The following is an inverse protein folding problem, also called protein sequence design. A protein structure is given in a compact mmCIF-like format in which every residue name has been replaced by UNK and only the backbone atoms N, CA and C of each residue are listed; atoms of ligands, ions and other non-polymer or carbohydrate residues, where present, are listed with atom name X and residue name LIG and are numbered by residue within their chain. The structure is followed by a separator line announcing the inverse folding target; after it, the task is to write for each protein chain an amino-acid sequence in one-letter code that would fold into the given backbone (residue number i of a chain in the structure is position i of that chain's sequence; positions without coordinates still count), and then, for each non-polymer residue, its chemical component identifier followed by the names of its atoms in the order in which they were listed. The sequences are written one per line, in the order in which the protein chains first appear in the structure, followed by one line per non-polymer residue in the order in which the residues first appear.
data_IF_074070215306
#
_entry.id   IF_074070215306
#
_cell.length_a   1.000
_cell.length_b   1.000
_cell.length_c   1.000
_cell.angle_alpha   90.00
_cell.angle_beta   90.00
_cell.angle_gamma   90.00
#
_symmetry.space_group_name_H-M   'P 1'
#
loop_
_entity.id
_entity.type
_entity.pdbx_description
1 polymer ?
#
# COMPACT_ATOMS: atom_id res chain seq x y z
N UNK A 1 65.87 60.07 -26.78
CA UNK A 1 65.11 61.25 -25.82
C UNK A 1 63.59 61.36 -26.34
N UNK A 2 62.97 61.19 -25.93
CA UNK A 2 62.77 60.45 -24.37
C UNK A 2 61.12 59.60 -24.13
N UNK A 3 61.40 59.02 -22.56
CA UNK A 3 60.74 58.08 -21.64
C UNK A 3 59.18 58.26 -21.87
N UNK A 4 58.14 57.68 -22.13
CA UNK A 4 57.14 57.66 -20.67
C UNK A 4 56.06 56.12 -20.89
N UNK A 5 56.46 55.23 -20.49
CA UNK A 5 55.65 54.73 -19.30
C UNK A 5 54.18 54.21 -19.54
N UNK A 6 53.68 53.26 -19.40
CA UNK A 6 52.56 52.89 -18.13
C UNK A 6 51.15 52.70 -19.23
N UNK A 7 50.72 51.58 -18.98
CA UNK A 7 49.33 50.98 -18.38
C UNK A 7 48.64 49.92 -19.37
N UNK A 8 48.91 48.83 -18.63
CA UNK A 8 47.93 47.46 -19.13
C UNK A 8 46.42 48.07 -19.19
N UNK A 9 45.34 47.18 -19.16
CA UNK A 9 44.62 45.84 -18.77
C UNK A 9 44.77 44.80 -19.74
N UNK A 10 44.29 43.44 -18.82
CA UNK A 10 43.88 42.20 -19.57
C UNK A 10 42.31 42.53 -19.46
N UNK A 11 41.89 41.71 -20.46
CA UNK A 11 40.21 41.60 -20.91
C UNK A 11 40.22 39.96 -20.62
N UNK A 12 40.12 39.74 -19.22
CA UNK A 12 39.77 38.16 -19.64
C UNK A 12 38.12 38.04 -20.55
N UNK A 13 38.09 36.90 -21.03
CA UNK A 13 36.87 36.68 -21.59
C UNK A 13 36.51 35.46 -20.62
N UNK A 14 35.17 35.98 -20.21
CA UNK A 14 34.29 34.93 -19.16
C UNK A 14 33.23 34.20 -19.94
N UNK A 15 33.84 33.40 -19.91
CA UNK A 15 32.45 32.15 -20.73
C UNK A 15 31.33 32.28 -19.54
N UNK A 16 30.14 32.76 -20.50
CA UNK A 16 28.90 32.58 -19.78
C UNK A 16 28.61 30.75 -19.64
N UNK A 17 28.68 30.44 -18.24
CA UNK A 17 27.96 29.19 -18.14
C UNK A 17 26.47 29.11 -18.78
N UNK A 18 26.09 28.67 -19.22
CA UNK A 18 24.65 28.17 -19.41
C UNK A 18 24.37 27.17 -18.30
N UNK A 19 23.26 27.55 -17.44
CA UNK A 19 22.56 27.09 -16.47
C UNK A 19 22.09 25.96 -16.76
N UNK A 20 23.05 25.08 -16.27
CA UNK A 20 22.62 23.30 -16.28
C UNK A 20 21.06 23.09 -15.46
N UNK A 21 19.98 22.95 -16.30
CA UNK A 21 18.75 22.58 -15.68
C UNK A 21 19.09 21.16 -14.71
N UNK A 22 18.92 21.11 -13.57
CA UNK A 22 18.52 20.49 -12.87
C UNK A 22 16.98 19.39 -12.90
N UNK A 23 18.00 18.78 -13.72
CA UNK A 23 17.08 17.67 -13.55
C UNK A 23 16.56 16.97 -12.31
N UNK A 24 14.79 17.40 -11.76
CA UNK A 24 14.51 17.48 -10.79
C UNK A 24 14.47 15.39 -10.63
N UNK A 25 14.96 14.65 -10.52
CA UNK A 25 15.18 13.42 -10.05
C UNK A 25 13.79 13.11 -9.02
N UNK A 26 12.97 12.49 -9.99
CA UNK A 26 11.16 11.99 -9.34
C UNK A 26 11.74 11.26 -8.23
N UNK A 27 11.13 11.42 -7.12
CA UNK A 27 11.10 10.78 -6.07
C UNK A 27 11.05 9.17 -6.14
N UNK A 28 11.82 8.53 -5.03
CA UNK A 28 11.74 6.63 -5.35
C UNK A 28 10.17 6.67 -4.27
N UNK A 29 9.25 5.41 -4.94
CA UNK A 29 8.16 4.72 -4.60
C UNK A 29 8.28 4.92 -2.82
N UNK A 30 9.49 4.60 -1.80
CA UNK A 30 9.89 4.79 -0.79
C UNK A 30 9.93 6.14 -0.06
N UNK A 31 10.45 7.14 -0.68
CA UNK A 31 10.30 8.58 -0.52
C UNK A 31 9.04 9.15 -0.50
N UNK A 32 8.29 8.68 -1.61
CA UNK A 32 6.71 8.91 -1.59
C UNK A 32 5.87 8.28 -0.71
N UNK A 33 5.89 7.30 -0.43
CA UNK A 33 5.28 7.03 0.93
C UNK A 33 5.57 7.36 1.90
N UNK A 34 7.00 7.53 2.72
CA UNK A 34 7.61 8.18 3.71
C UNK A 34 6.64 9.49 3.79
N UNK A 35 7.01 10.36 2.61
CA UNK A 35 6.37 11.95 2.44
C UNK A 35 4.83 11.93 2.64
N UNK A 36 4.22 11.01 2.43
CA UNK A 36 2.80 10.81 3.01
C UNK A 36 2.53 10.09 4.12
N UNK A 37 3.28 10.03 4.72
CA UNK A 37 3.27 9.45 6.23
C UNK A 37 3.75 10.51 7.11
N UNK A 38 4.27 11.94 6.62
CA UNK A 38 5.12 12.79 7.53
C UNK A 38 4.17 13.94 8.66
N UNK A 39 4.45 13.55 9.88
CA UNK A 39 3.74 14.38 11.03
C UNK A 39 3.68 15.73 10.46
N UNK A 40 2.59 16.75 10.60
CA UNK A 40 2.91 18.31 10.36
C UNK A 40 3.54 18.73 10.97
N UNK A 41 4.37 19.25 11.37
CA UNK A 41 5.31 19.94 11.98
C UNK A 41 4.56 21.05 12.78
N UNK A 42 4.12 20.17 14.22
CA UNK A 42 3.88 21.38 15.61
C UNK A 42 5.40 21.41 15.89
N UNK A 43 5.15 23.24 16.35
CA UNK A 43 6.30 23.41 17.05
C UNK A 43 6.38 23.50 18.15
N UNK A 44 7.58 23.17 18.54
CA UNK A 44 7.67 22.16 19.32
C UNK A 44 8.18 23.25 20.64
N UNK A 45 7.75 23.19 21.72
CA UNK A 45 7.83 23.45 23.27
C UNK A 45 8.48 22.55 24.12
N UNK A 46 9.36 22.20 25.11
CA UNK A 46 10.21 21.68 25.78
C UNK A 46 9.40 21.55 26.98
N UNK A 47 9.07 20.18 27.46
CA UNK A 47 8.77 19.33 29.38
C UNK A 47 9.86 18.89 29.61
N UNK A 48 10.33 19.08 30.51
CA UNK A 48 10.97 19.14 31.46
C UNK A 48 11.08 17.60 32.04
N UNK A 49 11.84 16.39 32.14
CA UNK A 49 11.75 15.01 33.09
C UNK A 49 11.01 14.94 34.13
N UNK A 50 10.13 14.08 34.36
CA UNK A 50 9.47 13.25 35.01
C UNK A 50 9.23 11.98 35.05
N UNK A 51 10.27 11.15 35.68
CA UNK A 51 9.76 9.44 35.66
C UNK A 51 8.28 9.15 36.47
N UNK A 52 7.03 9.02 35.49
CA UNK A 52 6.33 8.42 35.43
C UNK A 52 6.08 6.98 34.98
N UNK A 53 5.75 5.81 35.77
CA UNK A 53 5.22 5.15 35.32
C UNK A 53 4.72 4.59 33.74
N UNK A 54 4.77 4.20 33.47
CA UNK A 54 4.38 4.03 31.90
C UNK A 54 3.15 2.98 31.71
N UNK A 55 1.54 3.99 32.22
CA UNK A 55 0.36 3.31 31.55
C UNK A 55 0.43 2.19 30.38
N UNK A 56 0.68 1.46 30.35
CA UNK A 56 0.64 0.31 28.61
C UNK A 56 -1.28 0.76 28.74
N UNK A 57 -1.21 1.84 27.60
CA UNK A 57 -2.69 2.30 26.73
C UNK A 57 -3.38 0.93 26.39
N UNK A 58 -4.14 0.91 26.83
CA UNK A 58 -5.37 -0.59 26.11
C UNK A 58 -5.01 -0.76 24.86
N UNK A 59 -5.01 -1.97 24.12
CA UNK A 59 -4.93 -2.11 22.61
C UNK A 59 -6.61 -1.70 22.35
N UNK A 60 -6.49 -1.05 21.39
CA UNK A 60 -7.78 -1.20 20.56
C UNK A 60 -8.58 -2.16 20.27
N UNK A 61 -9.76 -2.67 20.87
CA UNK A 61 -10.98 -3.43 20.30
C UNK A 61 -11.34 -3.75 19.22
N UNK A 62 -11.60 -4.87 18.63
CA UNK A 62 -12.19 -4.86 16.82
C UNK A 62 -13.18 -3.87 16.48
N UNK A 63 -14.22 -4.17 17.70
CA UNK A 63 -15.73 -3.41 17.26
C UNK A 63 -15.02 -1.50 17.55
N UNK A 64 -14.25 -1.39 18.41
CA UNK A 64 -13.83 0.41 18.69
C UNK A 64 -13.14 0.38 17.40
N UNK A 65 -12.48 -0.32 16.81
CA UNK A 65 -11.47 -0.16 15.21
C UNK A 65 -12.63 -0.15 14.03
N UNK A 66 -14.15 -0.79 14.20
CA UNK A 66 -14.70 -0.88 13.22
C UNK A 66 -15.47 0.59 13.00
N UNK A 67 -15.96 0.74 14.33
CA UNK A 67 -16.62 1.97 14.63
C UNK A 67 -15.65 3.09 13.71
N UNK A 68 -14.29 3.20 14.98
CA UNK A 68 -14.03 4.07 14.13
C UNK A 68 -13.39 4.75 12.98
N UNK A 69 -12.93 3.64 12.17
CA UNK A 69 -12.91 3.48 10.72
C UNK A 69 -14.26 4.19 9.90
N UNK A 70 -15.03 3.80 10.19
CA UNK A 70 -16.77 3.74 10.22
C UNK A 70 -16.94 5.44 10.13
N UNK A 71 -16.36 6.24 11.29
CA UNK A 71 -17.02 7.26 11.67
C UNK A 71 -15.49 8.50 10.62
N UNK A 72 -14.29 7.69 10.87
CA UNK A 72 -13.33 8.66 10.20
C UNK A 72 -13.54 8.90 8.66
N UNK A 73 -14.32 7.99 7.78
CA UNK A 73 -14.12 7.32 6.65
C UNK A 73 -16.13 8.08 6.31
N UNK A 74 -16.77 8.67 7.32
CA UNK A 74 -18.15 9.57 7.02
C UNK A 74 -17.47 10.54 6.87
N UNK A 75 -16.55 11.32 6.72
CA UNK A 75 -16.05 12.39 6.31
C UNK A 75 -15.64 12.53 4.86
N UNK A 76 -15.78 13.75 4.17
CA UNK A 76 -15.28 14.07 2.26
C UNK A 76 -13.71 13.77 2.09
N UNK A 77 -13.06 13.80 2.87
CA UNK A 77 -11.67 13.63 2.87
C UNK A 77 -10.90 12.65 3.81
N UNK A 78 -10.04 11.78 3.13
CA UNK A 78 -9.77 10.26 3.88
C UNK A 78 -8.49 11.03 4.30
N UNK A 79 -8.25 11.04 5.46
CA UNK A 79 -6.79 11.31 6.42
C UNK A 79 -5.95 9.89 6.57
N UNK A 80 -5.24 9.65 5.45
CA UNK A 80 -4.27 8.76 5.28
C UNK A 80 -3.52 8.62 7.07
N UNK A 81 -3.11 9.02 7.50
CA UNK A 81 -2.91 9.35 8.77
C UNK A 81 -3.45 8.91 10.00
N UNK A 82 -4.77 9.53 9.82
CA UNK A 82 -5.55 9.09 10.78
C UNK A 82 -6.11 7.38 10.68
N UNK A 83 -6.45 7.12 9.58
CA UNK A 83 -6.78 5.71 9.42
C UNK A 83 -5.42 4.72 9.97
N UNK A 84 -5.12 5.19 9.25
CA UNK A 84 -3.26 3.98 9.60
C UNK A 84 -2.99 4.11 11.01
N UNK A 85 -3.28 4.79 12.00
CA UNK A 85 -2.89 5.23 13.76
C UNK A 85 -4.11 4.45 14.07
N UNK A 86 -5.55 4.60 13.61
CA UNK A 86 -6.52 4.03 14.08
C UNK A 86 -6.13 1.94 13.96
N UNK A 87 -5.41 1.74 12.37
CA UNK A 87 -5.54 0.25 12.12
C UNK A 87 -4.43 -0.08 13.35
N UNK A 88 -3.44 0.32 13.23
CA UNK A 88 -2.37 0.17 14.17
C UNK A 88 -2.54 0.15 15.30
N UNK A 89 -3.44 1.09 16.15
CA UNK A 89 -4.11 0.76 17.61
C UNK A 89 -4.63 0.11 18.12
N UNK A 90 -5.46 -1.25 16.96
CA UNK A 90 -5.87 -2.66 17.31
C UNK A 90 -4.55 -3.95 17.44
N UNK A 91 -4.45 -4.54 18.11
CA UNK A 91 -3.69 -5.76 17.89
C UNK A 91 -4.88 -6.72 18.07
N UNK A 92 -4.51 -7.42 16.65
CA UNK A 92 -4.37 -8.65 16.30
C UNK A 92 -5.42 -9.69 16.90
N UNK A 93 -6.09 -10.23 17.25
CA UNK A 93 -6.82 -11.42 18.19
C UNK A 93 -7.90 -12.20 16.95
N UNK A 94 -7.31 -13.72 17.01
CA UNK A 94 -7.61 -14.85 15.70
C UNK A 94 -9.60 -14.38 16.23
N UNK A 95 -9.50 -14.42 17.50
CA UNK A 95 -10.97 -14.39 18.01
C UNK A 95 -12.12 -13.54 17.28
N UNK A 96 -11.51 -12.20 17.30
CA UNK A 96 -12.08 -11.22 16.20
C UNK A 96 -12.63 -11.51 15.05
N UNK A 97 -11.35 -12.05 14.56
CA UNK A 97 -11.90 -12.03 12.42
C UNK A 97 -11.91 -13.62 12.26
N UNK A 98 -11.82 -14.49 12.65
CA UNK A 98 -11.55 -16.16 12.33
C UNK A 98 -13.12 -16.60 11.91
N UNK A 99 -14.08 -15.79 12.20
CA UNK A 99 -15.25 -15.72 11.57
C UNK A 99 -15.64 -15.88 10.18
N UNK A 100 -14.31 -14.59 9.43
CA UNK A 100 -14.35 -14.29 8.20
C UNK A 100 -13.42 -14.41 7.57
N UNK A 101 -12.44 -15.61 8.03
CA UNK A 101 -10.90 -16.56 7.48
C UNK A 101 -11.59 -17.93 6.77
N UNK A 102 -11.90 -17.23 5.68
CA UNK A 102 -12.23 -18.77 4.96
C UNK A 102 -11.03 -18.69 3.77
N UNK A 103 -10.03 -19.76 3.88
CA UNK A 103 -9.23 -20.00 2.82
C UNK A 103 -9.76 -20.79 1.61
N UNK A 104 -8.67 -20.87 0.37
CA UNK A 104 -9.36 -21.59 -0.50
C UNK A 104 -7.52 -22.50 -0.95
N UNK A 105 -7.62 -23.48 -1.31
CA UNK A 105 -5.79 -23.96 -1.75
C UNK A 105 -5.42 -23.57 -3.14
N UNK A 106 -6.36 -23.05 -4.01
CA UNK A 106 -5.95 -22.87 -5.15
C UNK A 106 -5.73 -20.75 -5.07
N UNK A 107 -6.23 -20.62 -4.72
CA UNK A 107 -5.91 -19.09 -4.75
C UNK A 107 -6.35 -18.50 -3.27
N UNK A 108 -5.31 -16.91 -3.03
CA UNK A 108 -6.52 -16.43 -1.66
C UNK A 108 -7.71 -16.00 -1.95
N UNK A 109 -7.99 -15.86 -1.20
CA UNK A 109 -9.83 -15.67 -1.04
C UNK A 109 -9.95 -14.36 -0.71
N UNK A 110 -11.01 -13.34 -1.15
CA UNK A 110 -11.30 -12.33 -0.52
C UNK A 110 -12.40 -12.17 0.35
N UNK A 111 -12.35 -11.45 1.50
CA UNK A 111 -13.96 -12.11 2.77
C UNK A 111 -14.44 -10.80 2.99
N UNK A 112 -15.43 -10.17 3.03
CA UNK A 112 -16.37 -8.84 3.06
C UNK A 112 -16.51 -9.02 4.68
N UNK A 113 -16.04 -8.32 5.21
CA UNK A 113 -16.09 -7.82 6.74
C UNK A 113 -17.22 -6.06 7.09
N UNK A 114 -17.33 -5.63 6.36
CA UNK A 114 -18.03 -4.33 6.42
C UNK A 114 -18.22 -3.72 5.08
N UNK A 115 -19.07 -3.54 4.06
CA UNK A 115 -19.29 -2.74 2.97
C UNK A 115 -19.06 -1.39 2.83
N UNK A 116 -19.11 -0.85 4.37
CA UNK A 116 -18.92 0.34 4.76
C UNK A 116 -20.10 1.02 4.99
N UNK A 117 -20.27 2.82 4.76
CA UNK A 117 -21.55 3.43 4.63
C UNK A 117 -21.50 3.95 3.17
N UNK A 118 -20.91 3.00 1.99
CA UNK A 118 -20.63 3.32 0.61
C UNK A 118 -19.77 3.88 0.03
N UNK A 119 -18.75 4.57 1.18
CA UNK A 119 -17.12 5.31 0.91
C UNK A 119 -16.23 4.47 1.42
N UNK A 120 -16.24 2.94 1.93
CA UNK A 120 -14.96 1.82 1.85
C UNK A 120 -15.75 0.29 2.11
N UNK A 121 -14.98 -0.36 1.40
CA UNK A 121 -14.98 -1.73 1.83
C UNK A 121 -13.72 -2.14 2.47
N UNK A 122 -14.22 -3.08 3.63
CA UNK A 122 -12.74 -3.79 4.61
C UNK A 122 -13.39 -5.26 4.44
N UNK A 123 -12.01 -5.88 3.92
CA UNK A 123 -12.26 -6.87 3.82
C UNK A 123 -11.00 -7.92 4.53
N UNK A 124 -10.81 -9.30 4.55
CA UNK A 124 -9.85 -9.86 5.08
C UNK A 124 -9.49 -10.58 3.66
N UNK A 125 -8.38 -10.67 3.38
CA UNK A 125 -7.59 -11.83 2.32
C UNK A 125 -6.69 -12.81 3.12
N UNK A 126 -6.99 -13.88 2.52
CA UNK A 126 -6.54 -15.29 3.37
C UNK A 126 -5.95 -15.74 2.27
N UNK A 127 -4.48 -16.27 2.73
CA UNK A 127 -3.13 -16.36 1.96
C UNK A 127 -2.81 -18.18 2.25
N UNK A 128 -2.98 -18.62 1.40
CA UNK A 128 -2.44 -19.86 1.88
C UNK A 128 -0.69 -20.18 1.39
N UNK A 129 0.11 -21.22 1.67
CA UNK A 129 1.77 -21.03 1.72
C UNK A 129 1.86 -20.86 0.13
N UNK A 130 2.75 -20.46 -0.07
CA UNK A 130 3.12 -19.43 -1.52
C UNK A 130 2.21 -19.05 -2.27
N UNK A 131 0.87 -18.80 -2.10
CA UNK A 131 -0.28 -17.80 -2.97
C UNK A 131 0.64 -16.36 -2.76
N UNK A 132 0.24 -15.69 -4.19
CA UNK A 132 0.85 -14.34 -4.31
C UNK A 132 -0.34 -13.96 -5.25
N UNK A 133 -0.46 -12.47 -5.29
CA UNK A 133 -1.41 -12.07 -6.05
C UNK A 133 -0.15 -11.33 -7.46
N UNK A 134 -1.56 -10.96 -8.47
CA UNK A 134 -0.60 -10.69 -9.46
C UNK A 134 -0.14 -8.95 -9.38
N UNK A 135 0.87 -8.23 -10.18
CA UNK A 135 1.23 -7.07 -9.63
C UNK A 135 -0.21 -6.12 -10.22
N UNK A 136 -0.71 -5.40 -9.46
CA UNK A 136 -1.97 -4.78 -9.88
C UNK A 136 -1.69 -3.44 -9.00
N UNK A 137 -2.65 -2.64 -9.79
CA UNK A 137 -3.17 -0.67 -9.12
C UNK A 137 -4.64 -0.88 -8.36
N UNK A 138 -5.03 0.23 -7.61
CA UNK A 138 -5.91 0.08 -6.54
C UNK A 138 -7.21 1.27 -7.04
N UNK A 139 -6.94 1.47 -8.92
CA UNK A 139 -8.34 2.04 -9.07
C UNK A 139 -8.46 3.15 -8.73
N UNK A 140 -7.46 3.91 -8.59
CA UNK A 140 -7.78 5.50 -7.49
C UNK A 140 -8.08 5.43 -6.17
N UNK A 141 -8.44 4.38 -5.62
CA UNK A 141 -8.77 4.25 -4.44
C UNK A 141 -7.40 4.69 -3.49
N UNK A 142 -7.86 4.78 -2.15
CA UNK A 142 -6.58 4.62 -1.35
C UNK A 142 -6.62 3.07 -0.62
N UNK A 143 -5.79 1.97 -0.26
CA UNK A 143 -5.60 1.06 0.02
C UNK A 143 -4.62 0.92 1.49
N UNK A 144 -5.35 0.37 2.64
CA UNK A 144 -4.78 0.06 3.69
C UNK A 144 -4.60 -1.75 3.53
N UNK A 145 -3.89 -1.83 3.95
CA UNK A 145 -2.85 -3.59 4.46
C UNK A 145 -2.51 -3.68 5.89
N UNK A 146 -3.45 -4.45 6.56
CA UNK A 146 -2.80 -4.59 7.98
C UNK A 146 -2.60 -6.12 7.96
N UNK A 147 -1.40 -6.89 8.64
CA UNK A 147 -1.62 -7.95 8.94
C UNK A 147 -1.79 -8.58 10.04
N UNK A 148 -2.67 -9.25 10.07
CA UNK A 148 -3.46 -10.07 11.04
C UNK A 148 -3.01 -11.14 11.41
N UNK A 149 -2.27 -12.14 10.76
CA UNK A 149 -1.58 -13.02 11.02
C UNK A 149 -0.70 -13.79 9.88
N UNK A 150 0.16 -14.84 10.24
CA UNK A 150 1.59 -14.65 9.58
C UNK A 150 2.50 -13.48 9.41
N UNK A 151 3.13 -13.54 8.07
CA UNK A 151 4.16 -12.59 7.27
C UNK A 151 3.63 -12.66 6.07
N UNK A 152 3.38 -11.44 5.68
CA UNK A 152 3.45 -11.29 3.75
C UNK A 152 4.60 -10.59 3.23
N UNK A 153 5.02 -10.66 2.37
CA UNK A 153 6.15 -10.02 1.53
C UNK A 153 5.65 -8.67 0.12
N UNK A 154 5.88 -7.75 0.24
CA UNK A 154 5.23 -6.51 -0.52
C UNK A 154 6.64 -6.40 -1.55
N UNK A 155 5.91 -6.77 -2.56
CA UNK A 155 7.11 -5.98 -3.78
C UNK A 155 6.28 -4.83 -4.42
N UNK A 156 6.74 -3.34 -4.03
CA UNK A 156 6.53 -2.16 -5.08
C UNK A 156 7.21 -1.89 -6.15
N UNK A 157 5.78 -1.80 -7.48
CA UNK A 157 6.85 -1.59 -8.62
C UNK A 157 6.05 0.16 -8.83
N UNK A 158 6.82 0.75 -9.57
CA UNK A 158 6.49 2.22 -10.25
C UNK A 158 5.27 2.09 -10.93
N UNK A 159 4.94 3.20 -11.31
CA UNK A 159 3.98 3.75 -11.98
C UNK A 159 4.15 2.87 -13.05
N UNK A 160 2.92 2.46 -13.71
CA UNK A 160 2.68 1.43 -15.29
C UNK A 160 2.99 2.72 -16.07
N UNK A 161 4.22 1.63 -17.15
CA UNK A 161 4.90 2.56 -18.14
C UNK A 161 4.88 1.34 -19.47
N UNK A 162 5.05 1.31 -20.31
CA UNK A 162 5.42 1.17 -21.67
C UNK A 162 6.87 0.09 -21.65
N UNK A 163 6.71 -0.94 -21.31
CA UNK A 163 8.38 -1.72 -21.16
C UNK A 163 9.52 -1.54 -22.63
N UNK A 164 10.23 -1.18 -22.73
CA UNK A 164 11.18 -1.12 -24.03
C UNK A 164 11.50 -2.87 -23.95
N UNK A 165 11.86 -2.96 -25.56
CA UNK A 165 12.07 -4.32 -25.83
C UNK A 165 13.20 -5.00 -25.13
N UNK A 166 12.86 -6.17 -24.61
CA UNK A 166 13.76 -6.77 -23.15
C UNK A 166 14.10 -6.38 -22.08
N UNK A 167 12.96 -5.37 -22.13
CA UNK A 167 12.31 -5.29 -20.36
C UNK A 167 11.82 -5.87 -19.88
N UNK A 168 11.66 -5.89 -18.41
CA UNK A 168 10.41 -6.83 -17.66
C UNK A 168 10.41 -5.91 -16.61
N UNK A 169 9.47 -5.82 -15.82
CA UNK A 169 8.88 -5.19 -14.29
C UNK A 169 10.03 -5.46 -13.08
N UNK A 170 10.76 -4.78 -12.81
CA UNK A 170 11.19 -5.01 -11.44
C UNK A 170 10.51 -4.20 -10.28
N UNK A 171 10.59 -5.30 -9.06
CA UNK A 171 9.89 -4.22 -7.94
C UNK A 171 11.95 -3.28 -7.63
N UNK A 172 10.93 -2.44 -7.10
CA UNK A 172 12.20 -0.93 -6.56
C UNK A 172 12.11 -1.83 -5.15
N UNK A 173 11.34 -2.16 -4.93
CA UNK A 173 10.69 -1.75 -2.64
C UNK A 173 10.68 -3.31 -3.04
N UNK A 174 11.68 -4.04 -2.22
CA UNK A 174 10.95 -5.81 -1.42
C UNK A 174 11.00 -5.86 0.03
N UNK A 175 9.84 -6.02 0.83
CA UNK A 175 9.82 -6.10 2.28
C UNK A 175 8.98 -6.90 2.45
N UNK A 176 9.65 -7.43 3.77
CA UNK A 176 8.63 -8.20 4.58
C UNK A 176 7.77 -7.86 5.60
N UNK A 177 6.48 -7.88 6.10
CA UNK A 177 5.59 -7.21 6.95
C UNK A 177 4.94 -8.67 7.98
N UNK A 178 5.51 -8.58 9.26
CA UNK A 178 5.28 -9.16 10.13
C UNK A 178 3.46 -8.88 10.73
N UNK A 179 2.85 -9.88 11.65
CA UNK A 179 1.78 -9.32 11.73
C UNK A 179 2.06 -8.26 13.05
N UNK A 180 0.64 -7.22 12.76
CA UNK A 180 0.35 -6.08 13.46
C UNK A 180 0.71 -5.03 12.33
N UNK A 181 1.42 -5.31 11.60
CA UNK A 181 2.19 -4.30 10.51
C UNK A 181 1.13 -3.73 9.91
N UNK A 182 0.99 -2.11 9.74
CA UNK A 182 -0.21 -2.03 8.54
C UNK A 182 0.78 -1.04 7.85
N UNK A 183 0.38 -1.04 6.25
CA UNK A 183 0.94 -0.72 5.16
C UNK A 183 -0.12 0.27 4.45
N UNK A 184 0.18 1.15 3.60
CA UNK A 184 -0.68 2.40 2.77
C UNK A 184 -0.07 2.36 1.38
N UNK A 185 -1.01 2.11 0.40
CA UNK A 185 -0.45 2.30 -1.01
C UNK A 185 -1.83 2.97 -1.82
N UNK A 186 -1.30 3.85 -2.89
CA UNK A 186 -2.32 4.29 -3.57
C UNK A 186 -1.81 4.40 -4.88
N UNK A 187 -2.35 4.34 -6.00
CA UNK A 187 -1.71 4.45 -7.37
C UNK A 187 -0.70 6.19 -7.90
N UNK A 188 -1.00 6.86 -6.65
CA UNK A 188 0.33 7.82 -6.91
C UNK A 188 1.75 7.45 -6.55
N UNK A 189 1.48 6.29 -5.88
CA UNK A 189 2.97 6.06 -5.24
C UNK A 189 3.40 4.68 -5.97
N UNK A 190 2.04 4.02 -6.66
CA UNK A 190 2.44 2.74 -7.50
C UNK A 190 1.26 1.10 -7.61
N UNK A 191 2.09 0.41 -8.11
CA UNK A 191 1.37 -0.99 -7.57
C UNK A 191 2.32 -2.03 -7.04
N UNK A 192 1.62 -2.82 -6.88
CA UNK A 192 2.63 -3.76 -6.18
C UNK A 192 2.15 -5.42 -6.10
N UNK A 193 2.94 -6.34 -5.71
CA UNK A 193 2.44 -7.74 -5.24
C UNK A 193 2.71 -8.04 -4.24
N UNK A 194 2.02 -8.83 -3.90
CA UNK A 194 1.58 -9.32 -2.27
C UNK A 194 1.41 -10.77 -2.10
N UNK A 195 2.57 -11.38 -1.11
CA UNK A 195 2.67 -12.59 -1.55
C UNK A 195 2.91 -13.61 0.13
N UNK A 196 2.47 -14.76 0.37
CA UNK A 196 2.92 -15.70 1.26
C UNK A 196 3.58 -16.40 0.61
N UNK A 197 4.97 -15.66 1.00
CA UNK A 197 6.64 -16.91 0.46
C UNK A 197 6.56 -17.97 2.06
N UNK A 198 5.57 -18.08 2.68
CA UNK A 198 6.20 -18.88 3.71
C UNK A 198 5.57 -20.73 3.15
N UNK A 199 6.50 -21.47 2.84
CA UNK A 199 6.04 -22.87 3.13
C UNK A 199 5.42 -23.35 4.06
N UNK A 200 5.19 -23.24 5.10
CA UNK A 200 5.02 -23.75 6.34
C UNK A 200 3.63 -22.92 7.32
N UNK A 201 3.35 -22.03 6.71
CA UNK A 201 2.13 -20.99 7.60
C UNK A 201 1.24 -20.51 6.58
N UNK A 202 -0.10 -20.50 6.92
CA UNK A 202 -0.75 -19.50 6.23
C UNK A 202 -1.07 -17.47 6.96
N UNK A 203 -0.88 -17.17 6.01
CA UNK A 203 -1.23 -15.54 6.47
C UNK A 203 -2.74 -15.10 6.52
N UNK A 204 -2.86 -13.56 7.04
CA UNK A 204 -4.41 -12.95 6.62
C UNK A 204 -4.00 -11.81 7.22
N UNK A 205 -4.58 -10.86 5.98
CA UNK A 205 -4.80 -9.83 6.23
C UNK A 205 -5.88 -8.87 5.95
N UNK A 206 -5.78 -7.48 6.62
CA UNK A 206 -7.25 -6.74 6.43
C UNK A 206 -7.08 -5.80 5.89
N UNK A 207 -7.58 -5.79 4.58
CA UNK A 207 -7.64 -4.70 3.34
C UNK A 207 -8.82 -3.75 3.70
N UNK A 208 -8.90 -2.60 3.47
CA UNK A 208 -9.71 -1.03 3.33
C UNK A 208 -9.42 -0.78 2.20
N UNK A 209 -10.34 -0.38 1.00
CA UNK A 209 -10.29 0.50 0.23
C UNK A 209 -11.46 1.44 0.50
N UNK A 210 -10.43 2.80 -0.31
CA UNK A 210 -11.64 3.38 -0.03
C UNK A 210 -11.00 4.73 -1.69
N UNK A 211 -12.00 5.31 -2.52
CA UNK A 211 -13.56 4.68 -2.29
C UNK A 211 -13.72 2.98 -2.37
N UNK A 212 -14.81 2.78 -2.52
CA UNK A 212 -14.85 0.79 -2.79
C UNK A 212 -14.49 0.72 -4.43
N UNK A 213 -14.16 -0.32 -5.15
CA UNK A 213 -13.62 -0.29 -6.72
C UNK A 213 -14.56 -1.93 -6.71
N UNK A 214 -14.46 -1.53 -7.91
CA UNK A 214 -15.16 -3.12 -8.55
C UNK A 214 -14.49 -3.66 -9.89
N UNK A 215 -13.04 -3.01 -10.24
CA UNK A 215 -12.68 -3.36 -11.36
C UNK A 215 -10.71 -2.60 -10.67
N UNK A 216 -9.83 -3.76 -10.95
CA UNK A 216 -8.35 -3.01 -10.99
C UNK A 216 -7.65 -3.30 -12.41
N UNK A 217 -6.54 -3.07 -12.59
CA UNK A 217 -5.85 -3.75 -13.45
C UNK A 217 -4.59 -4.20 -12.61
N UNK A 218 -4.28 -5.72 -13.89
CA UNK A 218 -3.41 -5.98 -13.70
C UNK A 218 -2.38 -6.13 -14.84
N UNK A 219 -0.81 -6.46 -14.24
CA UNK A 219 0.13 -6.17 -15.10
C UNK A 219 1.60 -7.05 -15.55
N UNK A 220 1.88 -7.75 -16.32
CA UNK A 220 2.42 -8.63 -16.33
C UNK A 220 3.40 -8.52 -16.28
N UNK A 221 4.44 -9.22 -15.39
CA UNK A 221 5.70 -8.66 -15.07
C UNK A 221 6.99 -8.94 -16.28
N UNK A 222 6.70 -9.44 -17.18
CA UNK A 222 7.52 -10.09 -17.98
C UNK A 222 7.14 -9.01 -19.14
N UNK A 223 6.11 -8.45 -19.82
CA UNK A 223 5.51 -7.66 -20.59
C UNK A 223 5.40 -6.65 -20.57
N UNK A 224 4.76 -6.47 -19.55
CA UNK A 224 4.06 -4.88 -18.52
C UNK A 224 2.60 -5.05 -19.07
N UNK A 225 2.30 -5.64 -19.83
CA UNK A 225 1.03 -5.75 -20.85
C UNK A 225 -0.16 -5.71 -19.95
N UNK A 226 -0.99 -4.75 -19.64
CA UNK A 226 -1.92 -4.35 -18.94
C UNK A 226 -3.04 -4.98 -19.03
N UNK A 227 -4.18 -5.30 -18.20
CA UNK A 227 -5.00 -6.45 -18.41
C UNK A 227 -6.08 -5.73 -17.19
N UNK A 228 -7.41 -5.57 -17.26
CA UNK A 228 -8.64 -4.99 -16.82
C UNK A 228 -8.61 -6.24 -15.82
N UNK A 229 -9.07 -6.47 -14.69
CA UNK A 229 -9.44 -7.45 -13.41
C UNK A 229 -10.77 -7.77 -13.83
N UNK A 230 -11.41 -9.35 -13.97
CA UNK A 230 -12.97 -9.54 -13.55
C UNK A 230 -13.25 -8.34 -12.92
N UNK A 231 -14.80 -8.41 -12.49
CA UNK A 231 -15.31 -7.92 -11.20
C UNK A 231 -14.52 -8.48 -10.27
N UNK A 232 -14.91 -7.81 -9.23
CA UNK A 232 -13.82 -8.28 -8.07
C UNK A 232 -14.90 -8.70 -6.86
N UNK A 233 -14.84 -10.25 -7.04
CA UNK A 233 -15.59 -11.15 -6.32
C UNK A 233 -15.29 -11.48 -5.03
N UNK A 234 -16.07 -12.15 -4.12
CA UNK A 234 -15.89 -12.24 -2.62
C UNK A 234 -16.47 -13.95 -2.34
N UNK A 235 -15.16 -14.54 -1.98
CA UNK A 235 -15.58 -15.57 -1.26
C UNK A 235 -16.53 -15.39 -0.79
N UNK A 236 -16.72 -14.70 0.58
CA UNK A 236 -17.57 -14.85 1.42
C UNK A 236 -17.82 -13.61 1.74
N UNK A 237 -18.85 -13.16 2.14
CA UNK A 237 -19.38 -11.53 2.86
C UNK A 237 -20.21 -12.21 4.28
N UNK A 238 -19.34 -11.18 5.07
CA UNK A 238 -19.78 -11.36 6.50
C UNK A 238 -19.53 -12.41 7.21
N UNK A 239 -19.04 -13.57 7.17
CA UNK A 239 -18.37 -14.39 7.63
C UNK A 239 -19.38 -15.51 7.20
N UNK A 240 -20.61 -15.87 6.36
CA UNK A 240 -20.77 -16.64 5.14
C UNK A 240 -20.42 -16.66 4.09
N UNK A 241 -19.93 -18.14 3.34
CA UNK A 241 -19.30 -18.11 2.06
C UNK A 241 -20.35 -18.14 1.06
N UNK A 242 -20.28 -17.69 -0.21
CA UNK A 242 -20.97 -17.30 -1.24
C UNK A 242 -21.37 -18.38 -1.78
N UNK A 243 -22.73 -19.09 -1.80
CA UNK A 243 -22.80 -20.51 -2.13
C UNK A 243 -22.53 -20.98 -3.34
N UNK A 244 -22.53 -20.03 -4.80
CA UNK A 244 -22.56 -20.45 -6.26
C UNK A 244 -21.85 -20.17 -7.17
N UNK A 245 -20.59 -19.79 -6.86
CA UNK A 245 -19.37 -20.13 -8.09
C UNK A 245 -18.21 -20.89 -7.66
N UNK A 246 -17.87 -21.25 -6.37
CA UNK A 246 -16.70 -21.59 -6.29
C UNK A 246 -16.44 -22.73 -6.10
N UNK A 247 -17.98 -23.71 -6.30
CA UNK A 247 -17.84 -25.64 -6.17
C UNK A 247 -17.75 -26.02 -7.65
N UNK A 248 -17.90 -25.05 -8.77
CA UNK A 248 -17.81 -25.48 -9.96
C UNK A 248 -16.37 -25.43 -10.43
N UNK A 249 -15.48 -25.02 -9.98
CA UNK A 249 -14.39 -24.73 -10.86
C UNK A 249 -14.30 -23.85 -11.93
N UNK A 250 -15.37 -22.85 -11.96
CA UNK A 250 -15.25 -21.73 -12.84
C UNK A 250 -14.21 -20.60 -12.59
N UNK A 251 -14.99 -19.85 -11.25
CA UNK A 251 -14.22 -18.78 -10.34
C UNK A 251 -12.66 -19.27 -10.33
N UNK A 252 -12.09 -20.47 -9.74
CA UNK A 252 -10.88 -20.54 -9.99
C UNK A 252 -9.90 -21.01 -10.64
N UNK A 253 -10.62 -20.99 -12.42
CA UNK A 253 -9.83 -21.07 -13.52
C UNK A 253 -9.90 -19.67 -14.23
N UNK A 254 -10.60 -18.47 -14.04
CA UNK A 254 -10.50 -17.44 -14.38
C UNK A 254 -9.69 -16.26 -14.27
N UNK A 255 -8.83 -16.43 -15.12
CA UNK A 255 -7.09 -15.48 -14.60
C UNK A 255 -7.45 -13.90 -14.28
N UNK A 256 -8.80 -13.87 -13.59
CA UNK A 256 -9.09 -12.76 -13.67
C UNK A 256 -9.46 -12.42 -11.65
N UNK A 257 -8.39 -13.04 -11.24
CA UNK A 257 -8.16 -12.46 -9.78
C UNK A 257 -6.99 -11.91 -10.07
N UNK A 258 -7.21 -10.64 -9.84
CA UNK A 258 -6.13 -9.67 -9.07
C UNK A 258 -6.10 -9.78 -7.95
#
# INVERSE_FOLDING_TARGET
MTDHDQGSPSMSTAMEATPTMQMQTKPCAQDMRASMMKPSQATSSSPSSSSGARVEKESRTWDEMLQDLRTALDEDSVSVEHIHSILNSYKSRTEDWKQFAHFDDHCYTRNLVDSGNGKYNLMLLCWDMGQASSIHDHAGSHCFMKILDGNLVEELFGPPHDLKEGETLSPLVEAAHDRDGVLYISDKIGTHRVSNTSHSRRAVSLHLYSPPYSECHCFDERTGTKSTSGCISFYSEYGEVCCDDWKSGVAAKSADYC
#
